data_IF_432700979750
#
_entry.id   IF_432700979750
#
_cell.length_a   1.000
_cell.length_b   1.000
_cell.length_c   1.000
_cell.angle_alpha   90.00
_cell.angle_beta   90.00
_cell.angle_gamma   90.00
#
_symmetry.space_group_name_H-M   'P 1'
#
loop_
_entity.id
_entity.type
_entity.pdbx_description
1 polymer ?
#
# COMPACT_ATOMS: atom_id res chain seq x y z
N UNK A 1 -5.10 8.29 -1.86
CA UNK A 1 -6.47 8.16 -1.33
C UNK A 1 -6.50 7.95 0.34
N UNK A 2 -5.60 6.49 0.18
CA UNK A 2 -5.32 6.31 1.95
C UNK A 2 -4.37 7.36 2.68
N UNK A 3 -3.22 8.11 1.68
CA UNK A 3 -1.81 9.22 1.94
C UNK A 3 -2.43 9.91 3.06
N UNK A 4 -3.87 10.96 2.76
CA UNK A 4 -4.34 11.62 3.26
C UNK A 4 -4.57 11.70 4.88
N UNK A 5 -5.20 10.20 5.34
CA UNK A 5 -5.22 9.72 6.58
C UNK A 5 -3.95 9.69 7.54
N UNK A 6 -3.20 8.90 7.28
CA UNK A 6 -2.03 8.50 8.04
C UNK A 6 -1.11 9.64 8.12
N UNK A 7 -0.55 10.87 6.96
CA UNK A 7 0.29 12.24 7.71
C UNK A 7 0.12 13.38 8.30
N UNK A 8 -1.34 13.38 8.68
CA UNK A 8 -1.33 14.35 9.56
C UNK A 8 -1.87 13.89 11.07
N UNK A 9 -1.72 12.99 11.87
CA UNK A 9 -1.45 12.86 12.92
C UNK A 9 -1.49 11.76 13.96
N UNK A 10 -0.38 12.42 14.13
CA UNK A 10 0.01 11.88 15.94
C UNK A 10 -0.95 11.12 16.93
N UNK A 11 -0.72 9.76 16.42
CA UNK A 11 -1.07 8.76 17.13
C UNK A 11 -2.93 8.67 18.06
N UNK A 12 -3.51 9.63 18.02
CA UNK A 12 -4.59 9.98 18.18
C UNK A 12 -5.49 9.02 18.49
N UNK A 13 -6.10 8.58 19.31
CA UNK A 13 -7.26 7.80 19.06
C UNK A 13 -8.35 7.90 18.26
N UNK A 14 -8.82 9.24 18.29
CA UNK A 14 -9.54 10.12 17.66
C UNK A 14 -9.96 9.92 16.36
N UNK A 15 -8.31 9.92 15.29
CA UNK A 15 -7.96 9.36 13.81
C UNK A 15 -8.26 8.44 13.80
N UNK A 16 -7.64 7.29 15.06
CA UNK A 16 -7.68 5.79 14.15
C UNK A 16 -9.72 5.64 14.01
N UNK A 17 -10.23 5.90 15.02
CA UNK A 17 -11.44 5.85 14.91
C UNK A 17 -12.05 6.02 13.85
N UNK A 18 -11.74 7.18 13.18
CA UNK A 18 -12.61 7.87 12.13
C UNK A 18 -11.69 7.15 11.22
N UNK A 19 -10.49 6.79 10.97
CA UNK A 19 -10.04 6.21 9.87
C UNK A 19 -11.46 4.70 9.74
N UNK A 20 -11.10 4.15 10.91
CA UNK A 20 -11.46 2.67 10.83
C UNK A 20 -12.97 2.87 10.50
N UNK A 21 -13.93 3.78 10.54
CA UNK A 21 -15.19 3.86 10.41
C UNK A 21 -15.06 4.26 9.14
N UNK A 22 -14.09 5.17 8.02
CA UNK A 22 -14.12 5.37 6.89
C UNK A 22 -13.58 3.84 5.82
N UNK A 23 -13.09 3.40 6.73
CA UNK A 23 -12.36 1.89 6.16
C UNK A 23 -13.28 1.20 5.92
N UNK A 24 -14.55 0.95 7.34
CA UNK A 24 -15.77 -0.18 7.32
C UNK A 24 -16.65 0.83 6.06
N UNK A 25 -17.04 2.14 6.29
CA UNK A 25 -18.01 2.36 4.98
C UNK A 25 -17.62 2.12 3.20
N UNK A 26 -15.91 2.26 3.07
CA UNK A 26 -15.66 1.70 1.92
C UNK A 26 -15.97 -0.06 1.92
N UNK A 27 -15.48 -0.73 3.07
CA UNK A 27 -15.77 -2.55 2.31
C UNK A 27 -16.85 -2.68 2.43
N UNK A 28 -17.93 -1.93 3.14
CA UNK A 28 -19.22 -2.63 3.08
C UNK A 28 -19.95 -1.72 1.29
N UNK A 29 -19.38 -0.65 0.98
CA UNK A 29 -19.71 -0.23 -0.03
C UNK A 29 -19.09 -1.03 -1.32
N UNK A 30 -17.65 -1.46 -1.16
CA UNK A 30 -17.61 -2.67 -1.75
C UNK A 30 -18.24 -3.63 -2.10
N UNK A 31 -17.72 -4.58 -1.51
CA UNK A 31 -19.01 -5.70 -1.18
C UNK A 31 -20.50 -5.47 -1.77
N UNK A 32 -21.04 -4.57 -1.95
CA UNK A 32 -22.26 -4.52 -2.51
C UNK A 32 -22.17 -4.07 -3.94
N UNK A 33 -21.52 -3.37 -4.10
CA UNK A 33 -20.74 -3.59 -5.98
C UNK A 33 -19.83 -4.86 -6.14
N UNK A 34 -19.31 -5.37 -5.75
CA UNK A 34 -18.74 -6.62 -5.91
C UNK A 34 -19.80 -7.93 -6.22
N UNK A 35 -20.86 -8.00 -5.13
CA UNK A 35 -21.65 -8.64 -5.57
C UNK A 35 -23.02 -8.67 -6.94
N UNK A 36 -23.26 -7.05 -7.21
CA UNK A 36 -23.72 -6.55 -8.14
C UNK A 36 -23.45 -6.62 -9.50
N UNK A 37 -21.98 -7.00 -9.48
CA UNK A 37 -21.10 -7.09 -10.75
C UNK A 37 -20.93 -8.60 -10.92
N UNK A 38 -20.76 -9.57 -9.71
CA UNK A 38 -20.92 -10.74 -9.76
C UNK A 38 -22.27 -11.45 -10.24
N UNK A 39 -23.24 -10.53 -10.34
CA UNK A 39 -24.17 -11.06 -10.71
C UNK A 39 -24.89 -10.91 -12.38
N UNK A 40 -24.64 -9.86 -12.46
CA UNK A 40 -24.32 -9.42 -13.87
C UNK A 40 -23.58 -10.67 -14.42
N UNK A 41 -22.32 -10.22 -14.30
CA UNK A 41 -21.08 -11.80 -15.00
C UNK A 41 -22.13 -12.77 -15.09
N UNK A 42 -22.69 -13.19 -14.00
CA UNK A 42 -23.13 -14.71 -14.08
C UNK A 42 -24.03 -14.78 -15.26
N UNK A 43 -25.28 -13.52 -15.27
CA UNK A 43 -26.49 -13.42 -15.87
C UNK A 43 -26.09 -13.84 -17.40
N UNK A 44 -24.85 -12.94 -17.65
CA UNK A 44 -24.36 -13.01 -18.74
C UNK A 44 -23.70 -14.19 -19.37
N UNK A 45 -23.27 -14.94 -18.53
CA UNK A 45 -22.69 -16.05 -18.85
C UNK A 45 -23.60 -17.16 -18.99
N UNK A 46 -25.09 -17.09 -18.02
CA UNK A 46 -26.09 -18.28 -18.43
C UNK A 46 -26.41 -18.17 -19.52
N UNK A 47 -26.82 -16.62 -19.77
CA UNK A 47 -27.82 -16.34 -20.74
C UNK A 47 -27.36 -16.66 -22.70
N UNK A 48 -25.71 -16.08 -22.51
CA UNK A 48 -25.24 -16.29 -23.80
C UNK A 48 -24.06 -16.98 -24.12
N UNK A 49 -23.90 -17.55 -22.96
CA UNK A 49 -22.60 -18.59 -22.87
C UNK A 49 -21.29 -17.97 -22.87
N UNK A 50 -21.27 -16.48 -23.03
CA UNK A 50 -20.17 -15.56 -23.64
C UNK A 50 -19.52 -15.24 -21.72
N UNK A 51 -18.25 -15.48 -22.16
CA UNK A 51 -17.41 -14.92 -20.62
C UNK A 51 -17.30 -13.32 -20.29
N UNK A 52 -17.69 -12.59 -19.82
CA UNK A 52 -16.93 -11.21 -19.52
C UNK A 52 -15.68 -11.29 -19.15
N UNK A 53 -14.95 -10.64 -19.97
CA UNK A 53 -13.65 -9.78 -19.80
C UNK A 53 -13.09 -8.84 -19.59
N UNK A 54 -11.73 -8.32 -18.57
CA UNK A 54 -11.22 -7.30 -18.56
C UNK A 54 -9.83 -7.27 -19.07
N UNK A 55 -9.51 -7.06 -19.75
CA UNK A 55 -8.21 -6.92 -20.36
C UNK A 55 -7.98 -8.10 -20.99
N UNK A 56 -8.54 -9.31 -21.54
CA UNK A 56 -8.32 -10.42 -21.76
C UNK A 56 -8.24 -11.39 -20.55
N UNK A 57 -8.57 -10.50 -19.14
CA UNK A 57 -9.10 -11.83 -18.24
C UNK A 57 -10.36 -12.03 -17.95
N UNK A 58 -10.99 -13.26 -17.46
CA UNK A 58 -12.06 -13.72 -17.05
C UNK A 58 -12.57 -12.53 -16.00
N UNK A 59 -13.55 -11.56 -16.21
CA UNK A 59 -14.08 -10.48 -15.09
C UNK A 59 -13.82 -11.41 -13.46
N UNK A 60 -15.29 -12.02 -13.67
CA UNK A 60 -15.61 -13.04 -12.33
C UNK A 60 -13.95 -13.75 -11.13
N UNK A 61 -13.02 -13.90 -12.19
CA UNK A 61 -11.73 -14.20 -11.49
C UNK A 61 -11.10 -12.87 -11.34
N UNK A 62 -11.13 -11.77 -11.83
CA UNK A 62 -10.01 -10.72 -11.27
C UNK A 62 -10.68 -10.23 -10.63
N UNK A 63 -12.40 -9.88 -10.33
CA UNK A 63 -12.50 -9.41 -9.07
C UNK A 63 -12.59 -10.16 -7.74
N UNK A 64 -12.16 -11.42 -7.70
CA UNK A 64 -11.78 -11.99 -6.34
C UNK A 64 -9.95 -11.63 -5.93
N UNK A 65 -9.23 -11.03 -7.03
CA UNK A 65 -7.97 -10.80 -6.81
C UNK A 65 -8.09 -9.07 -6.56
N UNK A 66 -8.41 -8.44 -6.94
CA UNK A 66 -8.39 -7.23 -7.52
C UNK A 66 -8.41 -7.01 -5.56
N UNK A 67 -8.94 -7.15 -4.95
CA UNK A 67 -8.99 -6.65 -3.54
C UNK A 67 -7.51 -6.95 -2.60
N UNK A 68 -7.17 -8.42 -3.20
CA UNK A 68 -5.73 -8.58 -2.46
C UNK A 68 -4.40 -7.78 -3.34
N UNK A 69 -4.74 -7.76 -4.50
CA UNK A 69 -3.61 -6.93 -5.50
C UNK A 69 -3.47 -5.19 -4.95
N UNK A 70 -4.79 -4.95 -4.72
CA UNK A 70 -5.03 -3.36 -3.72
C UNK A 70 -3.93 -3.12 -2.48
N UNK A 71 -4.69 -4.74 -1.48
CA UNK A 71 -3.75 -4.60 -0.21
C UNK A 71 -2.19 -4.94 -0.51
N UNK A 72 -1.83 -5.57 -2.08
CA UNK A 72 -0.78 -5.97 -2.22
C UNK A 72 0.15 -4.32 -2.33
N UNK A 73 -0.34 -3.70 -3.45
CA UNK A 73 0.07 -2.72 -3.65
C UNK A 73 0.07 -1.41 -2.41
N UNK A 74 -0.77 -1.38 -2.06
CA UNK A 74 -0.64 -0.71 -0.63
C UNK A 74 1.03 -0.95 0.42
N UNK A 75 0.56 -2.08 0.23
CA UNK A 75 2.05 -2.83 1.23
C UNK A 75 3.41 -2.32 0.97
N UNK A 76 3.41 -2.28 -0.44
CA UNK A 76 4.83 -2.60 -1.24
C UNK A 76 4.85 -0.47 -1.32
N UNK A 77 4.41 -0.02 -1.42
CA UNK A 77 4.50 1.40 -1.41
C UNK A 77 4.59 2.24 0.12
N UNK A 78 4.25 1.35 1.23
CA UNK A 78 4.99 1.26 2.63
C UNK A 78 6.26 1.15 2.18
N UNK A 79 6.61 -0.65 2.52
CA UNK A 79 7.87 -0.68 2.18
C UNK A 79 8.78 0.08 1.98
N UNK A 80 8.59 0.92 0.75
CA UNK A 80 9.41 1.53 -0.39
C UNK A 80 9.40 3.26 0.43
N UNK A 81 8.69 3.81 1.03
CA UNK A 81 8.67 4.80 1.71
C UNK A 81 9.80 4.45 3.56
N UNK A 82 9.36 3.37 4.06
CA UNK A 82 10.61 2.98 4.98
C UNK A 82 11.92 3.08 4.46
N UNK A 83 12.35 2.23 3.35
CA UNK A 83 13.48 2.15 2.40
C UNK A 83 14.13 3.48 2.38
N UNK A 84 13.57 4.59 1.47
CA UNK A 84 13.67 5.46 1.52
C UNK A 84 14.06 6.52 2.70
N UNK A 85 13.15 6.46 3.69
CA UNK A 85 13.61 7.29 4.55
C UNK A 85 15.01 6.62 5.52
N UNK A 86 15.03 5.19 5.64
CA UNK A 86 16.61 4.59 5.90
C UNK A 86 17.54 5.29 5.15
N UNK A 87 17.27 5.34 3.95
CA UNK A 87 18.56 5.87 2.87
C UNK A 87 18.76 7.38 2.83
N UNK A 88 17.75 8.02 3.37
CA UNK A 88 17.78 9.67 4.03
C UNK A 88 18.62 9.67 5.53
N UNK A 89 18.47 8.54 6.38
CA UNK A 89 18.67 8.55 7.73
C UNK A 89 20.64 8.02 7.05
N UNK A 90 20.87 7.07 6.47
CA UNK A 90 22.04 6.58 6.30
C UNK A 90 22.65 7.60 5.59
N UNK A 91 22.73 8.41 4.59
CA UNK A 91 23.23 9.70 3.88
C UNK A 91 23.14 10.75 4.87
N UNK A 92 22.85 10.90 5.85
CA UNK A 92 23.09 11.94 6.95
C UNK A 92 23.51 11.58 7.93
N UNK A 93 24.22 10.22 8.23
CA UNK A 93 24.63 9.43 8.97
C UNK A 93 26.00 9.67 8.52
N UNK A 94 26.32 9.09 7.15
CA UNK A 94 27.81 9.09 6.57
C UNK A 94 28.44 10.47 6.65
N UNK A 95 27.40 11.32 6.75
CA UNK A 95 28.25 12.94 6.37
C UNK A 95 28.35 13.81 7.63
N UNK A 96 28.14 12.76 8.87
CA UNK A 96 28.42 13.23 10.36
C UNK A 96 29.62 12.03 10.72
N UNK A 97 30.71 12.19 9.89
CA UNK A 97 31.37 11.35 10.48
C UNK A 97 32.70 12.44 11.65
N UNK A 98 32.96 11.96 12.87
CA UNK A 98 33.69 12.62 13.26
C UNK A 98 35.10 12.86 12.85
N UNK A 99 35.52 14.09 12.60
CA UNK A 99 36.82 14.29 12.13
C UNK A 99 38.04 13.91 12.72
N UNK A 100 38.03 12.69 13.04
CA UNK A 100 39.79 12.29 13.56
C UNK A 100 40.93 13.29 13.32
N UNK A 101 41.48 13.21 14.52
CA UNK A 101 42.46 13.64 14.28
C UNK A 101 44.16 12.95 13.79
N UNK A 102 44.48 13.52 12.58
CA UNK A 102 45.60 12.54 12.02
C UNK A 102 46.69 11.59 12.94
N UNK A 103 46.27 10.35 12.72
CA UNK A 103 47.32 9.70 13.34
C UNK A 103 48.85 10.73 13.22
N UNK A 104 49.48 10.75 14.25
CA UNK A 104 51.28 11.31 13.88
C UNK A 104 52.26 10.51 13.14
N UNK A 105 52.44 10.36 12.32
CA UNK A 105 53.60 9.22 11.99
C UNK A 105 54.65 8.71 12.78
N UNK A 106 54.61 9.22 14.08
CA UNK A 106 56.15 9.64 14.78
C UNK A 106 55.76 8.04 15.85
N UNK A 107 54.97 7.56 15.75
CA UNK A 107 54.39 6.87 16.97
C UNK A 107 54.16 5.26 16.72
N UNK A 108 54.97 5.12 15.18
CA UNK A 108 54.76 3.77 14.62
C UNK A 108 56.72 3.20 14.54
N UNK A 109 57.12 3.05 15.92
CA UNK A 109 58.65 2.11 15.71
C UNK A 109 58.41 2.08 17.27
#
# INVERSE_FOLDING_TARGET
MCYLLILDNTGSSAARIRESKTRDWFNKRLSQIEGQARRAGTEVQRQFGDTVTFQGRPYLEKISIDRTEMFYWLQQERRQQVMDRELVKMREVTLRTPDLPPIPAHTVL
#
